data_IF_692341176526
#
_entry.id   IF_692341176526
#
_cell.length_a   1.000
_cell.length_b   1.000
_cell.length_c   1.000
_cell.angle_alpha   90.00
_cell.angle_beta   90.00
_cell.angle_gamma   90.00
#
_symmetry.space_group_name_H-M   'P 1'
#
loop_
_entity.id
_entity.type
_entity.pdbx_description
1 polymer ?
#
# COMPACT_ATOMS: atom_id res chain seq x y z
N UNK A 1 18.07 3.40 10.90
CA UNK A 1 17.86 3.57 12.33
C UNK A 1 17.16 5.47 12.16
N UNK A 2 15.68 5.36 12.50
CA UNK A 2 15.09 7.01 11.63
C UNK A 2 15.43 7.34 13.28
N UNK A 3 15.93 8.64 13.38
CA UNK A 3 16.93 9.30 14.60
C UNK A 3 15.66 10.82 14.25
N UNK A 4 15.44 11.01 15.86
CA UNK A 4 14.83 12.59 15.82
C UNK A 4 15.82 13.35 14.97
N UNK A 5 15.15 14.06 13.30
CA UNK A 5 16.17 14.56 13.34
C UNK A 5 16.69 14.05 11.57
N UNK A 6 15.70 13.03 11.30
CA UNK A 6 16.22 11.91 9.89
C UNK A 6 14.81 12.06 9.12
N UNK A 7 15.14 12.84 8.06
CA UNK A 7 13.95 12.85 7.09
C UNK A 7 13.80 11.58 7.03
N UNK A 8 11.97 11.70 6.17
CA UNK A 8 11.55 10.33 5.83
C UNK A 8 10.75 11.20 4.45
N UNK A 9 11.12 10.15 3.67
CA UNK A 9 10.97 10.28 2.15
C UNK A 9 9.88 10.26 2.28
N UNK A 10 8.15 10.93 2.84
CA UNK A 10 6.92 10.88 2.45
C UNK A 10 7.02 11.75 0.76
N UNK A 11 6.16 10.73 -0.20
CA UNK A 11 5.49 10.82 -1.49
C UNK A 11 4.64 11.12 -1.55
N UNK A 12 4.31 12.14 -1.11
CA UNK A 12 2.96 12.98 -1.35
C UNK A 12 2.98 13.54 -2.26
N UNK A 13 2.34 12.82 -3.67
CA UNK A 13 1.87 13.19 -4.53
C UNK A 13 0.18 13.69 -4.32
N UNK A 14 0.10 15.27 -5.22
CA UNK A 14 -1.14 15.75 -5.63
C UNK A 14 -1.69 14.88 -6.86
N UNK A 15 -2.84 14.98 -7.14
CA UNK A 15 -2.98 14.92 -8.07
C UNK A 15 -2.45 16.24 -8.97
N UNK A 16 -2.52 15.05 -10.53
CA UNK A 16 -2.05 16.10 -11.49
C UNK A 16 -1.06 16.76 -11.21
N UNK A 17 0.07 16.19 -10.22
CA UNK A 17 1.17 17.03 -9.55
C UNK A 17 0.73 18.41 -9.47
N UNK A 18 -0.42 18.64 -8.94
CA UNK A 18 -0.76 20.07 -7.82
C UNK A 18 0.10 20.06 -6.70
N UNK A 19 0.06 20.82 -6.09
CA UNK A 19 0.51 21.41 -4.67
C UNK A 19 -0.41 20.72 -3.76
N UNK A 20 -0.01 19.71 -2.93
CA UNK A 20 -1.11 19.03 -1.68
C UNK A 20 -1.02 20.19 -0.66
N UNK A 21 -0.33 21.29 -0.16
CA UNK A 21 -0.62 21.75 0.64
C UNK A 21 -0.44 23.41 0.03
N UNK A 22 -1.44 24.45 0.33
CA UNK A 22 -1.64 25.62 0.24
C UNK A 22 -1.12 26.98 1.32
N UNK A 23 -1.07 26.44 2.43
CA UNK A 23 -0.99 27.15 3.87
C UNK A 23 -0.78 26.19 5.15
N UNK A 24 -0.13 26.92 6.05
CA UNK A 24 -0.11 26.31 6.94
C UNK A 24 -0.96 25.16 7.48
N UNK A 25 -2.68 26.20 7.74
CA UNK A 25 -3.45 25.63 7.89
C UNK A 25 -4.11 24.95 6.48
N UNK A 26 -4.25 23.32 6.57
CA UNK A 26 -4.81 23.20 5.60
C UNK A 26 -6.54 22.88 5.89
N UNK A 27 -7.18 23.84 5.30
CA UNK A 27 -8.50 24.29 5.49
C UNK A 27 -9.44 23.17 5.06
N UNK A 28 -9.27 22.13 4.47
CA UNK A 28 -9.68 20.99 4.01
C UNK A 28 -9.67 19.61 5.22
N UNK A 29 -8.75 19.27 5.70
CA UNK A 29 -7.89 18.59 6.84
C UNK A 29 -8.71 19.06 8.21
N UNK A 30 -10.25 18.45 8.50
CA UNK A 30 -10.17 18.55 10.38
C UNK A 30 -9.87 17.23 11.05
N UNK A 31 -9.13 17.65 12.06
CA UNK A 31 -8.25 16.62 12.90
C UNK A 31 -9.47 15.00 13.12
N UNK A 32 -8.95 14.43 12.87
CA UNK A 32 -9.90 12.92 13.81
C UNK A 32 -10.63 13.03 15.34
N UNK A 33 -11.21 13.11 15.74
CA UNK A 33 -11.45 12.64 17.43
C UNK A 33 -10.66 11.48 17.96
N UNK A 34 -10.51 10.85 17.08
CA UNK A 34 -8.89 9.43 17.57
C UNK A 34 -7.64 10.39 17.94
N UNK A 35 -7.13 11.30 17.00
CA UNK A 35 -6.11 12.01 16.99
C UNK A 35 -6.42 13.28 18.27
N UNK A 36 -7.33 13.89 17.87
CA UNK A 36 -7.51 15.10 19.38
C UNK A 36 -7.39 14.10 20.61
N UNK A 37 -7.75 12.82 21.07
CA UNK A 37 -7.51 12.39 22.39
C UNK A 37 -6.53 11.50 22.77
N UNK A 38 -5.41 11.89 21.82
CA UNK A 38 -4.03 11.77 22.03
C UNK A 38 -3.34 12.78 22.82
N UNK A 39 -4.13 14.28 22.82
CA UNK A 39 -3.59 14.61 24.06
C UNK A 39 -4.39 16.48 23.97
N UNK A 40 -4.21 17.11 24.96
CA UNK A 40 -4.98 18.40 24.98
C UNK A 40 -4.14 19.55 24.10
N UNK A 41 -2.90 19.56 23.99
CA UNK A 41 -1.94 20.52 23.37
C UNK A 41 -1.62 19.81 21.66
N UNK A 42 -1.45 20.93 20.93
CA UNK A 42 -0.61 20.49 19.94
C UNK A 42 0.29 19.87 19.29
N UNK A 43 1.25 20.61 20.22
CA UNK A 43 2.27 19.75 20.19
C UNK A 43 2.55 18.63 21.04
N UNK A 44 1.75 18.28 22.25
CA UNK A 44 1.86 16.84 22.77
C UNK A 44 0.91 15.77 21.91
N UNK A 45 0.63 16.21 20.80
CA UNK A 45 -0.76 15.28 20.12
C UNK A 45 0.97 14.65 19.00
N UNK A 46 1.19 15.50 18.54
CA UNK A 46 2.25 15.30 17.52
C UNK A 46 3.71 14.68 18.29
N UNK A 47 3.79 15.15 19.57
CA UNK A 47 4.71 14.07 20.09
C UNK A 47 4.20 12.37 20.74
N UNK A 48 2.81 12.37 20.87
CA UNK A 48 2.34 10.92 21.14
C UNK A 48 1.80 10.30 19.87
N UNK A 49 1.53 11.06 18.74
CA UNK A 49 1.22 10.30 17.39
C UNK A 49 2.58 10.02 16.92
N UNK A 50 3.72 10.53 17.11
CA UNK A 50 5.15 10.17 16.57
C UNK A 50 5.61 8.48 17.28
N UNK A 51 5.20 9.05 18.61
CA UNK A 51 5.69 7.55 19.69
C UNK A 51 4.95 6.20 19.33
N UNK A 52 3.56 6.45 18.39
CA UNK A 52 3.33 5.26 17.90
C UNK A 52 3.81 4.71 16.83
N UNK A 53 4.85 5.23 16.24
CA UNK A 53 5.69 5.07 15.31
C UNK A 53 7.57 4.51 15.50
N UNK A 54 7.44 4.81 16.63
CA UNK A 54 9.16 5.19 17.25
C UNK A 54 9.96 4.42 16.48
N UNK A 55 8.73 2.62 16.45
CA UNK A 55 10.03 1.06 16.50
C UNK A 55 9.62 1.47 14.81
N UNK A 56 10.93 0.90 14.32
CA UNK A 56 11.40 0.72 12.92
C UNK A 56 10.33 -0.55 12.80
N UNK A 57 9.60 -0.35 11.56
CA UNK A 57 9.02 -1.33 10.85
C UNK A 57 10.07 -2.57 10.56
N UNK A 58 9.78 -3.45 10.37
CA UNK A 58 10.14 -5.09 9.86
C UNK A 58 10.98 -4.76 8.64
N UNK A 59 11.95 -5.53 8.80
CA UNK A 59 13.17 -5.33 7.44
C UNK A 59 12.51 -6.07 6.47
N UNK A 60 12.05 -5.58 5.35
CA UNK A 60 11.29 -6.40 4.25
C UNK A 60 9.63 -5.81 4.23
N UNK A 61 8.85 -5.04 5.39
CA UNK A 61 7.64 -5.24 5.48
C UNK A 61 7.51 -3.73 4.63
N UNK A 62 8.10 -2.42 4.11
CA UNK A 62 7.79 -1.73 3.08
C UNK A 62 8.15 -2.39 2.11
N UNK A 63 8.67 -4.01 1.51
CA UNK A 63 8.82 -4.21 0.28
C UNK A 63 7.88 -4.73 0.09
N UNK A 64 7.26 -5.59 0.87
CA UNK A 64 5.40 -6.12 1.03
C UNK A 64 4.48 -5.62 0.51
N UNK A 65 4.29 -4.36 1.35
CA UNK A 65 3.58 -3.25 1.03
C UNK A 65 3.53 -2.60 0.17
N UNK A 66 4.81 -2.45 -0.71
CA UNK A 66 4.88 -1.92 -1.97
C UNK A 66 4.28 -2.64 -2.80
N UNK A 67 4.83 -3.97 -3.09
CA UNK A 67 4.53 -5.13 -3.79
C UNK A 67 2.83 -5.67 -4.06
N UNK A 68 2.43 -5.11 -2.64
CA UNK A 68 1.06 -5.52 -2.42
C UNK A 68 0.39 -4.29 -3.64
N UNK A 69 0.24 -3.17 -3.19
CA UNK A 69 -0.01 -1.69 -3.10
C UNK A 69 0.04 -1.87 -5.24
N UNK A 70 1.29 -1.47 -5.68
CA UNK A 70 1.36 -1.89 -6.71
C UNK A 70 0.95 -3.12 -7.46
N UNK A 71 0.59 -3.94 -7.24
CA UNK A 71 0.00 -5.18 -7.61
C UNK A 71 -1.56 -5.21 -7.22
N UNK A 72 -2.16 -4.44 -6.57
CA UNK A 72 -3.48 -4.29 -6.00
C UNK A 72 -3.98 -5.95 -5.40
N UNK A 73 -2.87 -6.23 -4.81
CA UNK A 73 -3.10 -7.31 -3.99
C UNK A 73 -3.07 -7.57 -2.49
N UNK A 74 -3.83 -8.35 -1.79
CA UNK A 74 -3.65 -8.13 -0.21
C UNK A 74 -2.51 -8.01 0.36
N UNK A 75 -2.04 -7.15 1.22
CA UNK A 75 -1.20 -7.14 2.32
C UNK A 75 -1.38 -7.96 3.36
N UNK A 76 -0.83 -8.71 3.87
CA UNK A 76 -1.04 -9.90 5.13
C UNK A 76 -1.03 -11.56 4.58
N UNK A 77 -1.41 -12.36 5.59
CA UNK A 77 -1.20 -13.76 5.72
C UNK A 77 -2.19 -14.38 4.67
N UNK A 78 -1.56 -15.86 4.37
CA UNK A 78 -2.89 -16.59 3.48
C UNK A 78 -4.20 -16.86 3.96
N UNK A 79 -4.42 -16.20 5.37
CA UNK A 79 -5.51 -16.56 5.81
C UNK A 79 -6.10 -15.05 5.37
N UNK A 80 -5.87 -14.04 5.58
CA UNK A 80 -6.01 -12.75 5.42
C UNK A 80 -6.74 -12.65 3.85
N UNK A 81 -5.53 -12.97 3.20
CA UNK A 81 -5.86 -13.28 2.00
C UNK A 81 -6.90 -13.58 1.34
N UNK A 82 -7.38 -15.02 1.45
CA UNK A 82 -8.69 -15.78 1.51
C UNK A 82 -9.39 -15.37 2.17
N UNK A 83 -9.63 -14.92 3.16
CA UNK A 83 -11.20 -13.85 3.37
C UNK A 83 -11.41 -12.87 2.38
N UNK A 84 -10.40 -11.59 2.17
CA UNK A 84 -10.69 -11.06 1.42
C UNK A 84 -10.84 -11.18 -0.31
N UNK A 85 -10.56 -12.49 -0.66
CA UNK A 85 -10.64 -12.81 -2.20
C UNK A 85 -12.65 -13.23 -2.47
N UNK A 86 -12.44 -13.92 -0.78
CA UNK A 86 -14.22 -14.09 -1.25
C UNK A 86 -15.17 -13.05 -0.63
N UNK A 87 -14.77 -11.75 0.09
CA UNK A 87 -15.38 -11.01 0.46
C UNK A 87 -15.47 -10.07 -1.14
N UNK A 88 -14.48 -10.01 -1.70
CA UNK A 88 -14.53 -8.70 -2.77
C UNK A 88 -14.69 -9.81 -4.35
N UNK A 89 -15.18 -10.89 -4.17
CA UNK A 89 -15.31 -11.88 -5.43
C UNK A 89 -14.39 -11.84 -6.49
N UNK A 90 -12.88 -11.10 -6.38
CA UNK A 90 -11.59 -11.46 -7.37
C UNK A 90 -10.57 -11.48 -6.39
N UNK A 91 -9.98 -12.18 -7.58
CA UNK A 91 -8.47 -12.87 -6.90
C UNK A 91 -7.62 -11.72 -6.48
N UNK A 92 -6.89 -11.84 -4.98
CA UNK A 92 -6.07 -10.37 -4.07
C UNK A 92 -4.67 -11.14 -4.12
N UNK A 93 -4.06 -12.16 -4.68
CA UNK A 93 -3.22 -12.73 -4.46
C UNK A 93 -2.35 -13.22 -5.91
N UNK A 94 -0.98 -12.56 -5.73
CA UNK A 94 -0.50 -12.40 -7.24
C UNK A 94 -0.43 -13.71 -8.03
N UNK A 95 -1.09 -14.37 -9.29
CA UNK A 95 -0.90 -14.92 -9.99
C UNK A 95 0.33 -15.51 -11.00
N UNK A 96 0.04 -16.92 -11.43
CA UNK A 96 1.67 -17.35 -12.60
C UNK A 96 1.63 -15.79 -13.43
N UNK A 97 2.67 -15.42 -13.64
CA UNK A 97 2.98 -14.44 -14.73
C UNK A 97 3.02 -14.74 -15.82
N UNK A 98 2.67 -14.74 -17.16
CA UNK A 98 2.92 -15.19 -18.54
C UNK A 98 1.79 -15.22 -19.23
N UNK A 99 1.19 -15.24 -20.46
CA UNK A 99 0.67 -15.65 -21.57
C UNK A 99 0.17 -17.58 -20.78
N UNK A 100 -1.09 -18.07 -20.55
CA UNK A 100 -1.42 -19.70 -20.80
C UNK A 100 -0.28 -19.39 -22.36
N UNK A 101 -0.36 -20.92 -22.25
CA UNK A 101 0.32 -21.98 -23.30
C UNK A 101 -0.72 -22.62 -23.69
N UNK A 102 -0.96 -21.97 -25.07
CA UNK A 102 -1.40 -22.30 -26.13
C UNK A 102 -1.54 -23.56 -26.20
N UNK A 103 -2.28 -24.89 -26.07
CA UNK A 103 -1.99 -26.61 -26.04
C UNK A 103 -2.76 -26.80 -27.01
N UNK A 104 -2.89 -25.92 -28.38
CA UNK A 104 -3.29 -26.53 -29.69
C UNK A 104 -2.51 -27.15 -30.39
N UNK A 105 -2.56 -28.44 -30.55
CA UNK A 105 -1.92 -29.56 -31.26
C UNK A 105 -2.08 -29.21 -32.39
N UNK A 106 -0.34 -29.19 -33.03
CA UNK A 106 0.40 -29.29 -34.11
C UNK A 106 -0.68 -30.70 -34.92
N UNK A 107 -1.96 -30.39 -35.36
CA UNK A 107 -2.28 -31.56 -36.47
C UNK A 107 -0.96 -31.25 -37.23
N UNK A 108 0.08 -31.50 -37.89
CA UNK A 108 0.15 -31.81 -39.23
C UNK A 108 -0.21 -32.37 -39.92
N UNK A 109 -0.99 -32.11 -40.63
CA UNK A 109 -2.17 -33.07 -41.62
C UNK A 109 -0.92 -32.79 -42.92
N UNK A 110 -0.57 -33.61 -43.16
CA UNK A 110 0.43 -34.09 -44.48
C UNK A 110 -0.96 -33.45 -45.76
N UNK A 111 -0.26 -32.37 -46.32
CA UNK A 111 -0.68 -32.09 -47.00
C UNK A 111 -0.28 -32.14 -48.77
N UNK A 112 -1.17 -32.68 -49.69
CA UNK A 112 -1.24 -33.12 -50.91
C UNK A 112 -0.86 -34.19 -51.41
N UNK A 113 -0.69 -35.12 -51.95
CA UNK A 113 -0.56 -35.93 -53.00
C UNK A 113 -1.26 -35.15 -54.11
#
# INVERSE_FOLDING_TARGET
MALPGVPLHIIQRGNNRQACFFADEDRLITPHPVYTSLAVEALDRCTAYRELFRHQLATGLVDEIRKATNGNFALGDHRFAAASAAAIGRRVTPGKSGRPRNVHERVSGILFD
#
